data_IF_210814319847
#
_entry.id   IF_210814319847
#
_cell.length_a   1.000
_cell.length_b   1.000
_cell.length_c   1.000
_cell.angle_alpha   90.00
_cell.angle_beta   90.00
_cell.angle_gamma   90.00
#
_symmetry.space_group_name_H-M   'P 1'
#
loop_
_entity.id
_entity.type
_entity.pdbx_description
1 polymer ?
#
# COMPACT_ATOMS: atom_id res chain seq x y z
N UNK A 1 13.52 31.01 37.97
CA UNK A 1 12.22 31.72 37.40
C UNK A 1 11.34 30.90 37.42
N UNK A 2 10.40 30.81 37.83
CA UNK A 2 8.96 30.14 37.83
C UNK A 2 8.11 30.41 36.79
N UNK A 3 7.80 30.04 35.80
CA UNK A 3 7.15 29.94 34.89
C UNK A 3 5.40 29.50 35.31
N UNK A 4 4.93 30.67 35.51
CA UNK A 4 3.46 30.44 36.19
C UNK A 4 2.49 29.92 35.12
N UNK A 5 2.76 28.12 35.56
CA UNK A 5 1.39 27.16 34.38
C UNK A 5 0.35 28.44 34.36
N UNK A 6 0.07 29.14 33.69
CA UNK A 6 -1.67 29.89 33.14
C UNK A 6 -2.39 28.33 33.29
N UNK A 7 -3.61 28.38 34.01
CA UNK A 7 -4.36 27.13 34.35
C UNK A 7 -4.80 27.22 32.95
N UNK A 8 -5.30 25.95 32.39
CA UNK A 8 -6.19 26.05 30.88
C UNK A 8 -7.42 26.35 30.92
N UNK A 9 -8.05 26.69 32.32
CA UNK A 9 -9.67 27.32 32.32
C UNK A 9 -9.49 28.91 32.47
N UNK A 10 -8.23 29.59 32.78
CA UNK A 10 -8.53 30.92 32.16
C UNK A 10 -8.13 30.95 31.39
N UNK A 11 -7.74 30.40 29.91
CA UNK A 11 -7.32 30.93 28.30
C UNK A 11 -8.94 30.66 28.01
N UNK A 12 -9.73 29.66 27.98
CA UNK A 12 -10.76 29.38 27.93
C UNK A 12 -11.97 30.56 28.18
N UNK A 13 -12.15 31.08 28.99
CA UNK A 13 -13.20 32.26 29.54
C UNK A 13 -12.62 33.61 28.98
N UNK A 14 -10.96 33.92 28.81
CA UNK A 14 -10.81 35.01 27.76
C UNK A 14 -11.30 35.22 26.59
N UNK A 15 -11.10 34.13 25.50
CA UNK A 15 -11.64 33.45 24.51
C UNK A 15 -13.19 33.28 24.35
N UNK A 16 -13.70 33.08 25.60
CA UNK A 16 -15.39 33.14 25.52
C UNK A 16 -16.31 34.37 25.66
N UNK A 17 -15.23 35.22 26.56
CA UNK A 17 -15.67 36.89 26.64
C UNK A 17 -15.27 37.43 25.27
N UNK A 18 -14.49 37.59 24.73
CA UNK A 18 -13.63 37.90 23.64
C UNK A 18 -15.14 37.35 22.35
N UNK A 19 -15.44 36.20 22.05
CA UNK A 19 -17.03 36.00 21.41
C UNK A 19 -17.73 36.72 21.53
N UNK A 20 -18.29 36.83 23.09
CA UNK A 20 -19.37 37.41 22.94
C UNK A 20 -19.25 38.84 22.87
N UNK A 21 -18.12 39.74 23.36
CA UNK A 21 -18.41 41.23 22.76
C UNK A 21 -17.92 41.27 21.28
N UNK A 22 -17.62 40.52 20.62
CA UNK A 22 -17.49 40.76 18.95
C UNK A 22 -19.19 40.84 18.51
N UNK A 23 -20.04 39.52 19.32
CA UNK A 23 -21.50 39.18 18.95
C UNK A 23 -22.18 40.57 19.03
N UNK A 24 -22.15 41.36 20.40
CA UNK A 24 -22.69 42.46 20.94
C UNK A 24 -22.66 43.72 20.02
N UNK A 25 -21.34 44.03 19.96
CA UNK A 25 -21.36 44.79 18.63
C UNK A 25 -21.85 44.50 17.29
N UNK A 26 -22.59 44.04 16.85
CA UNK A 26 -23.26 42.93 15.89
C UNK A 26 -22.48 43.27 14.82
N UNK A 27 -21.27 43.10 15.08
CA UNK A 27 -19.70 42.79 14.03
C UNK A 27 -20.01 41.44 13.57
N UNK A 28 -19.59 40.99 12.45
CA UNK A 28 -19.40 39.68 11.98
C UNK A 28 -18.18 39.14 12.96
N UNK A 29 -18.19 37.79 13.59
CA UNK A 29 -17.45 37.19 14.40
C UNK A 29 -16.07 37.55 14.14
N UNK A 30 -15.10 37.99 14.34
CA UNK A 30 -13.49 38.31 14.11
C UNK A 30 -12.96 37.07 13.67
N UNK A 31 -12.04 36.68 12.82
CA UNK A 31 -11.73 35.52 12.67
C UNK A 31 -10.48 34.87 13.26
N UNK A 32 -9.90 35.20 14.25
CA UNK A 32 -9.53 35.08 15.61
C UNK A 32 -11.16 34.12 16.71
N UNK A 33 -11.98 35.03 16.45
CA UNK A 33 -13.34 34.04 17.35
C UNK A 33 -13.54 33.04 16.55
N UNK A 34 -13.62 33.00 15.43
CA UNK A 34 -13.84 31.93 14.23
C UNK A 34 -12.99 30.78 14.59
N UNK A 35 -11.68 30.97 15.10
CA UNK A 35 -10.50 30.02 14.85
C UNK A 35 -10.60 29.31 16.05
N UNK A 36 -10.63 30.11 17.52
CA UNK A 36 -11.18 29.66 18.51
C UNK A 36 -12.05 28.28 19.30
N UNK A 37 -13.61 29.22 18.16
CA UNK A 37 -14.25 27.89 17.78
C UNK A 37 -14.29 26.83 17.10
N UNK A 38 -13.80 26.84 16.20
CA UNK A 38 -13.06 25.99 15.40
C UNK A 38 -12.10 24.79 16.41
N UNK A 39 -10.96 25.33 16.82
CA UNK A 39 -10.67 24.71 18.00
C UNK A 39 -10.95 24.03 19.15
N UNK A 40 -12.12 24.95 19.93
CA UNK A 40 -12.80 24.00 20.91
C UNK A 40 -13.67 23.07 20.12
N UNK A 41 -13.99 22.80 18.69
CA UNK A 41 -14.84 21.79 18.64
C UNK A 41 -14.14 20.52 18.20
N UNK A 42 -12.86 20.70 17.62
CA UNK A 42 -11.55 20.03 17.68
C UNK A 42 -10.89 19.22 18.86
N UNK A 43 -11.09 20.12 19.96
CA UNK A 43 -11.05 19.30 21.59
C UNK A 43 -12.18 18.49 21.66
N UNK A 44 -13.19 18.73 21.89
CA UNK A 44 -14.61 18.24 21.86
C UNK A 44 -14.61 16.72 20.70
N UNK A 45 -14.27 16.89 19.31
CA UNK A 45 -14.28 15.90 18.47
C UNK A 45 -12.85 15.15 18.90
N UNK A 46 -11.90 15.16 19.09
CA UNK A 46 -10.38 15.08 19.09
C UNK A 46 -10.13 13.69 19.86
N UNK A 47 -9.62 12.56 19.03
CA UNK A 47 -9.33 11.04 19.87
C UNK A 47 -8.38 11.21 20.72
N UNK A 48 -8.45 12.43 21.69
CA UNK A 48 -7.51 12.07 22.75
C UNK A 48 -8.20 12.78 24.08
N UNK A 49 -9.91 13.20 23.86
CA UNK A 49 -10.46 13.56 24.74
C UNK A 49 -11.72 12.28 24.26
N UNK A 50 -11.79 11.27 25.46
CA UNK A 50 -12.69 10.68 25.42
C UNK A 50 -13.98 11.77 25.63
N UNK A 51 -15.03 11.41 25.07
CA UNK A 51 -16.30 12.26 25.56
C UNK A 51 -16.78 12.98 26.42
N UNK A 52 -15.89 12.00 27.60
CA UNK A 52 -16.03 12.09 29.11
C UNK A 52 -15.44 13.89 29.49
N UNK A 53 -14.50 13.84 28.67
CA UNK A 53 -13.08 14.72 29.33
C UNK A 53 -13.04 16.27 28.89
N UNK A 54 -13.78 16.71 28.03
CA UNK A 54 -14.47 17.95 27.85
C UNK A 54 -15.50 18.30 29.26
N UNK A 55 -14.51 19.06 29.80
CA UNK A 55 -15.27 20.07 30.81
C UNK A 55 -16.55 20.68 30.90
N UNK A 56 -17.71 19.83 31.62
CA UNK A 56 -19.09 20.07 31.83
C UNK A 56 -19.37 21.70 31.30
N UNK A 57 -18.84 22.48 32.30
CA UNK A 57 -19.00 23.72 32.17
C UNK A 57 -18.47 24.91 31.16
N UNK A 58 -18.01 24.09 30.64
CA UNK A 58 -17.12 24.93 29.35
C UNK A 58 -18.05 24.45 27.95
N UNK A 59 -18.73 23.00 28.04
CA UNK A 59 -19.55 22.29 26.89
C UNK A 59 -21.20 23.59 27.37
N UNK A 60 -21.41 23.67 28.13
CA UNK A 60 -22.78 24.29 28.39
C UNK A 60 -22.44 25.72 28.20
N UNK A 61 -21.10 26.34 28.18
CA UNK A 61 -20.96 28.03 27.65
C UNK A 61 -21.21 28.08 26.20
N UNK A 62 -20.41 26.50 25.74
CA UNK A 62 -20.26 26.53 23.84
C UNK A 62 -21.97 26.28 23.69
N UNK A 63 -22.60 25.72 24.35
CA UNK A 63 -24.35 25.19 24.09
C UNK A 63 -24.98 26.94 24.06
N UNK A 64 -24.88 27.45 25.14
CA UNK A 64 -24.91 28.94 24.72
C UNK A 64 -25.00 29.83 24.13
N UNK A 65 -23.42 29.29 23.36
CA UNK A 65 -23.31 30.13 21.96
C UNK A 65 -23.94 30.25 20.71
N UNK A 66 -24.31 28.44 20.34
CA UNK A 66 -25.02 28.29 19.37
C UNK A 66 -26.33 29.25 19.11
N UNK A 67 -27.38 29.25 19.87
CA UNK A 67 -28.20 30.29 19.25
C UNK A 67 -27.44 32.15 19.02
N UNK A 68 -26.91 32.53 19.54
CA UNK A 68 -25.95 33.77 19.36
C UNK A 68 -24.74 34.01 17.92
N UNK A 69 -24.61 32.91 17.90
CA UNK A 69 -24.02 32.69 16.61
C UNK A 69 -24.17 32.43 15.40
N UNK A 70 -25.47 31.99 15.57
CA UNK A 70 -26.29 31.48 14.31
C UNK A 70 -25.61 29.61 13.68
N UNK A 71 -24.71 28.94 14.56
CA UNK A 71 -23.89 28.19 13.86
C UNK A 71 -23.55 27.25 15.01
N UNK A 72 -23.84 25.76 14.85
CA UNK A 72 -23.88 24.42 16.19
C UNK A 72 -22.28 24.74 15.38
N UNK A 73 -21.97 24.71 17.02
CA UNK A 73 -20.13 25.21 17.24
C UNK A 73 -19.71 23.32 17.10
N UNK A 74 -20.57 22.60 17.54
CA UNK A 74 -19.99 21.48 17.69
C UNK A 74 -20.21 20.66 16.21
N UNK A 75 -21.17 21.69 15.34
CA UNK A 75 -21.44 21.02 13.72
C UNK A 75 -21.82 19.61 14.01
N UNK A 76 -22.59 19.41 12.87
CA UNK A 76 -22.70 18.28 12.32
C UNK A 76 -20.94 17.73 12.31
N UNK A 77 -20.83 16.17 12.67
CA UNK A 77 -20.27 15.54 12.86
C UNK A 77 -19.86 15.01 11.42
N UNK A 78 -19.77 15.55 10.49
CA UNK A 78 -20.54 15.59 9.02
C UNK A 78 -21.32 14.05 8.98
N UNK A 79 -22.27 13.56 9.40
CA UNK A 79 -23.00 12.82 9.99
C UNK A 79 -22.13 11.18 9.36
N UNK A 80 -20.96 10.97 10.27
CA UNK A 80 -20.74 9.74 9.99
C UNK A 80 -21.26 8.84 9.96
N UNK A 81 -22.00 8.48 9.01
CA UNK A 81 -22.76 7.11 8.78
C UNK A 81 -21.97 5.63 9.60
N UNK A 82 -22.55 5.14 10.58
CA UNK A 82 -21.99 3.85 10.87
C UNK A 82 -21.29 3.02 10.07
N UNK A 83 -20.10 2.01 10.04
CA UNK A 83 -19.79 1.42 9.52
C UNK A 83 -20.65 0.30 8.48
N UNK A 84 -21.70 -0.13 9.47
CA UNK A 84 -22.64 -0.96 9.60
C UNK A 84 -23.78 -0.26 8.20
N UNK A 85 -24.18 1.27 8.58
CA UNK A 85 -24.86 1.39 7.33
C UNK A 85 -24.21 1.95 6.17
N UNK A 86 -22.87 2.50 6.18
CA UNK A 86 -22.54 2.30 4.99
C UNK A 86 -22.76 1.17 3.92
N UNK A 87 -22.26 0.42 4.81
CA UNK A 87 -21.96 -1.01 4.32
C UNK A 87 -23.52 -1.48 3.61
N UNK A 88 -24.54 -0.85 4.38
CA UNK A 88 -26.04 -1.40 4.16
C UNK A 88 -26.17 -0.60 2.62
N UNK A 89 -25.90 0.52 2.42
CA UNK A 89 -26.14 1.41 1.35
C UNK A 89 -25.31 0.86 0.37
N UNK A 90 -24.17 0.77 0.36
CA UNK A 90 -22.97 -0.13 -0.55
C UNK A 90 -23.37 -0.97 -1.50
N UNK A 91 -24.31 -2.19 -0.31
CA UNK A 91 -24.52 -3.55 -1.09
C UNK A 91 -26.42 -2.94 -1.82
N UNK A 92 -26.67 -2.34 -1.27
CA UNK A 92 -27.44 -1.69 -1.84
C UNK A 92 -27.58 -0.89 -3.13
N UNK A 93 -26.47 -0.11 -3.28
CA UNK A 93 -26.10 0.02 -4.90
C UNK A 93 -25.54 -0.65 -5.82
N UNK A 94 -24.98 -1.55 -5.15
CA UNK A 94 -24.28 -2.70 -5.89
C UNK A 94 -25.53 -3.84 -6.16
N UNK A 95 -26.65 -4.43 -5.59
CA UNK A 95 -27.39 -4.89 -5.96
C UNK A 95 -28.46 -4.49 -7.37
N UNK A 96 -28.58 -3.21 -6.97
CA UNK A 96 -29.24 -2.24 -8.00
C UNK A 96 -28.30 -2.19 -9.34
N UNK A 97 -27.43 -3.18 -9.32
CA UNK A 97 -26.64 -2.80 -10.32
C UNK A 97 -25.89 -1.25 -11.01
N UNK A 98 -25.85 -0.41 -10.24
CA UNK A 98 -25.48 0.74 -10.38
C UNK A 98 -24.20 0.95 -9.67
N UNK A 99 -23.30 2.19 -10.37
CA UNK A 99 -22.06 1.62 -9.96
C UNK A 99 -21.95 2.62 -8.23
N UNK A 100 -21.46 2.17 -7.22
CA UNK A 100 -21.02 2.71 -6.38
C UNK A 100 -20.46 3.57 -6.34
N UNK A 101 -21.29 4.81 -5.64
CA UNK A 101 -21.11 6.44 -5.51
C UNK A 101 -19.49 6.62 -5.16
N UNK A 102 -18.76 7.94 -5.68
CA UNK A 102 -17.31 8.26 -5.42
C UNK A 102 -17.14 8.34 -3.78
N UNK A 103 -18.17 8.32 -2.96
CA UNK A 103 -18.13 8.61 -1.91
C UNK A 103 -18.18 7.71 -1.33
N UNK A 104 -19.19 6.35 -1.48
CA UNK A 104 -19.21 4.80 -0.99
C UNK A 104 -17.90 4.71 -1.46
N UNK A 105 -16.99 4.42 -2.49
CA UNK A 105 -15.93 4.18 -2.69
C UNK A 105 -14.63 4.60 -2.05
N UNK A 106 -14.80 6.18 -1.79
CA UNK A 106 -13.47 6.61 -1.04
C UNK A 106 -13.59 6.21 0.51
N UNK A 107 -14.79 6.15 1.14
CA UNK A 107 -14.96 5.69 2.32
C UNK A 107 -14.48 3.87 2.55
N UNK A 108 -14.54 3.39 1.33
CA UNK A 108 -14.56 1.67 1.12
C UNK A 108 -12.93 1.69 1.67
N UNK A 109 -12.28 2.75 0.73
CA UNK A 109 -10.06 3.03 0.64
C UNK A 109 -10.46 3.24 1.78
N UNK A 110 -10.52 4.46 2.69
CA UNK A 110 -10.13 4.81 4.09
C UNK A 110 -10.12 3.65 5.08
N UNK A 111 -11.69 3.29 4.85
CA UNK A 111 -11.96 2.48 5.85
C UNK A 111 -10.87 0.99 5.73
N UNK A 112 -10.68 0.08 4.87
CA UNK A 112 -9.72 -0.74 4.50
C UNK A 112 -8.30 -0.25 4.98
N UNK A 113 -7.68 1.11 4.61
CA UNK A 113 -6.48 1.07 4.90
C UNK A 113 -6.59 1.31 6.20
N UNK A 114 -7.66 1.97 7.10
CA UNK A 114 -7.56 1.97 8.72
C UNK A 114 -7.79 0.24 9.10
N UNK A 115 -7.85 -0.39 8.56
CA UNK A 115 -7.84 -1.66 9.24
C UNK A 115 -6.71 -2.43 8.87
N UNK A 116 -5.87 -2.19 7.40
CA UNK A 116 -5.12 -2.57 7.45
C UNK A 116 -4.08 -2.02 8.40
N UNK A 117 -4.24 -0.64 8.58
CA UNK A 117 -2.78 0.07 9.96
C UNK A 117 -3.17 -0.45 11.15
N UNK A 118 -4.88 -1.34 11.50
CA UNK A 118 -5.09 -1.12 12.77
C UNK A 118 -6.44 -2.30 12.89
N UNK A 119 -5.74 -3.23 12.99
CA UNK A 119 -6.85 -4.53 12.62
C UNK A 119 -7.94 -4.50 13.42
N UNK A 120 -7.29 -4.15 14.76
CA UNK A 120 -7.89 -4.45 16.50
C UNK A 120 -8.94 -3.18 16.77
N UNK A 121 -8.71 -1.86 15.72
CA UNK A 121 -9.88 -1.07 15.93
C UNK A 121 -11.10 -1.32 15.13
N UNK A 122 -11.60 -2.12 14.46
CA UNK A 122 -12.65 -2.78 14.34
C UNK A 122 -13.48 -3.61 14.90
N UNK A 123 -14.45 -3.67 15.33
CA UNK A 123 -15.08 -4.89 16.20
C UNK A 123 -15.61 -6.72 14.79
N UNK A 124 -16.36 -7.04 15.28
CA UNK A 124 -16.50 -8.43 14.93
C UNK A 124 -17.76 -7.97 13.99
N UNK A 125 -19.12 -7.34 14.48
CA UNK A 125 -19.46 -6.44 13.80
C UNK A 125 -19.94 -5.82 12.65
N UNK A 126 -18.48 -4.82 12.74
CA UNK A 126 -18.17 -4.06 11.48
C UNK A 126 -17.33 -4.59 10.49
N UNK A 127 -16.60 -5.93 11.10
CA UNK A 127 -15.75 -6.52 10.14
C UNK A 127 -17.16 -7.59 9.14
N UNK A 128 -18.13 -8.32 9.91
CA UNK A 128 -18.93 -8.78 9.31
C UNK A 128 -19.92 -8.17 8.46
N UNK A 129 -20.12 -6.91 8.36
CA UNK A 129 -20.88 -5.92 7.77
C UNK A 129 -20.10 -5.67 6.06
N UNK A 130 -18.65 -5.41 6.44
CA UNK A 130 -17.88 -5.69 5.36
C UNK A 130 -17.68 -6.47 4.55
N UNK A 131 -17.50 -7.92 5.23
CA UNK A 131 -17.63 -9.16 4.81
C UNK A 131 -18.80 -9.94 3.68
N UNK A 132 -20.34 -9.25 3.95
CA UNK A 132 -20.92 -9.14 3.52
C UNK A 132 -21.03 -8.27 1.99
N UNK A 133 -20.23 -7.46 1.31
CA UNK A 133 -19.17 -6.64 0.47
C UNK A 133 -19.70 -7.99 -0.70
N UNK A 134 -18.15 -8.71 0.08
CA UNK A 134 -17.65 -9.71 -0.45
C UNK A 134 -18.18 -10.34 -1.96
N UNK A 135 -19.41 -10.63 -1.91
CA UNK A 135 -20.02 -11.56 -2.94
C UNK A 135 -20.68 -10.80 -4.43
N UNK A 136 -21.10 -9.02 -3.95
CA UNK A 136 -21.32 -7.83 -4.78
C UNK A 136 -19.80 -7.69 -5.44
N UNK A 137 -19.10 -7.63 -4.39
CA UNK A 137 -17.57 -6.56 -5.05
C UNK A 137 -17.20 -7.31 -5.56
N UNK A 138 -16.92 -9.02 -5.70
CA UNK A 138 -16.60 -9.71 -6.51
C UNK A 138 -15.34 -10.16 -6.35
N UNK A 139 -14.71 -9.22 -4.89
CA UNK A 139 -13.50 -9.96 -4.10
C UNK A 139 -13.39 -9.38 -2.87
N UNK A 140 -12.52 -9.38 -2.00
CA UNK A 140 -12.49 -9.24 -0.78
C UNK A 140 -12.21 -7.46 -0.39
N UNK A 141 -12.80 -6.79 -0.02
CA UNK A 141 -12.78 -5.39 0.39
C UNK A 141 -11.60 -5.28 1.31
N UNK A 142 -10.62 -5.75 1.91
CA UNK A 142 -9.34 -5.63 2.33
C UNK A 142 -8.31 -5.59 1.74
N UNK A 143 -8.84 -6.21 0.18
CA UNK A 143 -7.50 -6.48 -1.06
C UNK A 143 -7.74 -4.77 -2.00
N UNK A 144 -6.61 -4.47 -2.77
CA UNK A 144 -6.73 -2.84 -3.10
C UNK A 144 -7.31 -3.49 -4.20
N UNK A 145 -7.78 -2.32 -5.15
CA UNK A 145 -8.41 -2.27 -6.47
C UNK A 145 -7.59 -2.83 -7.58
N UNK A 146 -6.13 -2.65 -7.20
CA UNK A 146 -5.49 -3.09 -8.13
C UNK A 146 -5.31 -4.25 -8.19
N UNK A 147 -5.87 -4.85 -6.91
CA UNK A 147 -5.53 -6.89 -6.96
C UNK A 147 -5.50 -7.42 -8.01
N UNK A 148 -7.33 -6.97 -8.55
CA UNK A 148 -7.83 -8.21 -10.15
C UNK A 148 -6.98 -7.66 -11.70
N UNK A 149 -6.42 -6.39 -11.14
CA UNK A 149 -5.30 -6.04 -11.93
C UNK A 149 -4.58 -6.54 -11.98
N UNK A 150 -3.68 -6.49 -11.13
CA UNK A 150 -2.24 -7.55 -10.70
C UNK A 150 -2.29 -9.11 -11.21
N UNK A 151 -3.51 -9.55 -10.62
CA UNK A 151 -3.82 -11.11 -11.16
C UNK A 151 -4.02 -11.25 -12.49
N UNK A 152 -5.00 -10.74 -13.19
CA UNK A 152 -4.82 -10.50 -14.58
C UNK A 152 -3.25 -10.40 -15.22
N UNK A 153 -2.35 -9.80 -14.50
CA UNK A 153 -1.20 -9.24 -15.18
C UNK A 153 -0.08 -10.64 -14.88
N UNK A 154 -0.16 -10.64 -13.30
CA UNK A 154 0.76 -12.34 -13.31
C UNK A 154 0.24 -13.34 -14.09
N UNK A 155 -0.74 -13.39 -14.42
CA UNK A 155 -1.77 -14.75 -14.72
C UNK A 155 -0.83 -14.83 -16.53
N UNK A 156 -0.47 -13.71 -17.23
CA UNK A 156 -0.59 -13.27 -18.33
C UNK A 156 0.70 -13.50 -18.33
N UNK A 157 1.87 -13.28 -17.25
CA UNK A 157 3.04 -13.65 -17.22
C UNK A 157 3.48 -14.81 -17.09
N UNK A 158 2.88 -15.56 -16.21
CA UNK A 158 2.53 -16.93 -16.33
C UNK A 158 2.32 -17.96 -17.11
N UNK A 159 1.72 -17.57 -17.76
CA UNK A 159 0.88 -17.85 -19.19
C UNK A 159 2.19 -17.93 -20.66
N UNK A 160 2.83 -16.86 -20.37
CA UNK A 160 3.91 -16.91 -21.20
C UNK A 160 5.21 -17.64 -20.99
N UNK A 161 5.23 -17.45 -19.64
CA UNK A 161 6.51 -18.59 -19.38
C UNK A 161 6.22 -19.96 -19.28
N UNK A 162 5.15 -20.65 -18.81
CA UNK A 162 4.96 -21.76 -18.95
C UNK A 162 4.50 -22.46 -20.60
N UNK A 163 4.75 -21.32 -21.22
CA UNK A 163 5.23 -22.28 -22.54
C UNK A 163 6.71 -21.59 -23.16
N UNK A 164 7.64 -21.40 -22.52
CA UNK A 164 8.69 -20.41 -22.89
C UNK A 164 8.86 -19.63 -23.90
N UNK A 165 7.35 -19.01 -23.60
CA UNK A 165 7.61 -17.54 -24.58
C UNK A 165 8.40 -16.76 -24.05
N UNK A 166 9.19 -15.85 -24.78
CA UNK A 166 8.98 -14.15 -24.32
C UNK A 166 8.08 -13.42 -23.60
N UNK A 167 8.52 -12.69 -22.13
CA UNK A 167 8.08 -11.46 -22.13
C UNK A 167 7.78 -10.64 -23.20
N UNK A 168 6.88 -10.09 -22.88
CA UNK A 168 6.24 -8.44 -23.60
C UNK A 168 7.21 -7.34 -22.81
N UNK A 169 7.49 -6.24 -23.68
CA UNK A 169 8.43 -4.97 -23.02
C UNK A 169 7.44 -4.43 -21.60
N UNK A 170 6.29 -4.68 -21.96
CA UNK A 170 5.10 -4.11 -20.78
C UNK A 170 5.42 -5.09 -19.81
N UNK A 171 5.39 -6.64 -19.93
CA UNK A 171 5.64 -7.40 -18.71
C UNK A 171 6.71 -7.31 -17.84
N UNK A 172 7.96 -7.15 -18.88
CA UNK A 172 9.55 -7.07 -18.15
C UNK A 172 9.13 -5.40 -16.94
N UNK A 173 8.76 -4.67 -17.58
CA UNK A 173 9.02 -3.53 -17.06
C UNK A 173 7.81 -3.35 -15.87
N UNK A 174 6.93 -3.89 -16.25
CA UNK A 174 6.35 -4.33 -14.77
C UNK A 174 6.79 -4.81 -13.79
N UNK A 175 7.52 -6.28 -13.88
CA UNK A 175 8.22 -6.98 -13.20
C UNK A 175 9.12 -6.41 -12.57
N UNK A 176 9.78 -5.35 -13.49
CA UNK A 176 11.01 -4.23 -12.67
C UNK A 176 10.45 -3.24 -11.97
N UNK A 177 9.61 -3.25 -11.95
CA UNK A 177 8.77 -1.91 -11.36
C UNK A 177 8.51 -2.77 -10.09
N UNK A 178 7.67 -3.84 -10.31
CA UNK A 178 7.38 -4.61 -8.81
C UNK A 178 8.74 -5.07 -7.92
N UNK A 179 9.53 -5.21 -8.20
CA UNK A 179 10.85 -5.56 -8.10
C UNK A 179 11.38 -4.42 -7.24
N UNK A 180 11.64 -3.43 -7.94
CA UNK A 180 11.84 -1.96 -7.30
C UNK A 180 11.30 -1.31 -5.65
N UNK A 181 10.05 -1.96 -6.15
CA UNK A 181 8.84 -0.87 -5.10
C UNK A 181 9.22 -2.08 -3.91
N UNK A 182 9.41 -3.44 -3.86
CA UNK A 182 9.81 -4.37 -3.04
C UNK A 182 10.89 -4.47 -2.32
N UNK A 183 11.91 -3.90 -3.01
CA UNK A 183 13.16 -3.54 -2.33
C UNK A 183 13.33 -2.62 -1.40
N UNK A 184 12.58 -1.55 -1.16
CA UNK A 184 12.26 -0.32 -0.60
C UNK A 184 11.68 -0.56 0.44
N UNK A 185 10.69 -1.59 0.38
CA UNK A 185 9.71 -1.93 1.51
C UNK A 185 10.43 -2.56 2.48
N UNK A 186 10.06 -2.41 4.01
CA UNK A 186 10.12 -2.50 5.12
C UNK A 186 10.01 -4.07 5.32
N UNK A 187 10.91 -4.85 5.72
CA UNK A 187 10.31 -6.45 6.19
C UNK A 187 8.72 -6.69 6.69
N UNK A 188 8.62 -5.82 7.78
CA UNK A 188 7.04 -5.54 8.45
C UNK A 188 6.10 -4.65 7.30
N UNK A 189 6.53 -4.10 5.86
CA UNK A 189 5.37 -3.87 5.01
C UNK A 189 5.26 -4.66 3.86
N UNK A 190 6.08 -5.99 3.79
CA UNK A 190 5.99 -6.98 2.75
C UNK A 190 5.38 -8.23 3.28
N UNK A 191 4.41 -7.91 4.06
CA UNK A 191 3.07 -8.57 4.23
C UNK A 191 1.90 -8.73 3.10
N UNK A 192 2.19 -8.25 2.02
CA UNK A 192 1.25 -7.81 0.92
C UNK A 192 0.80 -9.34 0.05
N UNK A 193 -0.14 -9.49 -0.21
CA UNK A 193 -1.13 -10.15 -0.65
C UNK A 193 -0.36 -10.94 -1.96
N UNK A 194 0.18 -9.80 -2.31
CA UNK A 194 1.02 -10.27 -3.81
C UNK A 194 2.16 -11.31 -4.11
N UNK A 195 2.74 -11.87 -2.90
CA UNK A 195 3.72 -12.07 -2.09
C UNK A 195 4.10 -13.07 -2.77
N UNK A 196 3.04 -14.31 -2.35
CA UNK A 196 3.19 -15.44 -2.60
C UNK A 196 2.45 -15.87 -4.30
N UNK A 197 2.37 -15.05 -4.87
CA UNK A 197 1.66 -14.60 -6.49
C UNK A 197 2.88 -14.87 -7.05
N UNK A 198 3.46 -13.86 -7.11
CA UNK A 198 5.26 -12.99 -7.39
C UNK A 198 6.20 -14.57 -7.16
N UNK A 199 6.08 -15.04 -5.59
CA UNK A 199 7.19 -16.05 -5.68
C UNK A 199 6.72 -17.04 -6.73
N UNK A 200 5.27 -17.55 -6.99
CA UNK A 200 5.16 -18.90 -8.11
C UNK A 200 5.57 -18.68 -9.55
N UNK A 201 6.05 -17.21 -9.87
CA UNK A 201 6.80 -16.61 -10.72
C UNK A 201 8.30 -17.31 -10.58
N UNK A 202 8.80 -17.64 -9.45
CA UNK A 202 10.34 -18.02 -9.62
C UNK A 202 10.51 -18.94 -10.30
N UNK A 203 9.91 -20.09 -10.47
CA UNK A 203 9.87 -21.41 -10.77
C UNK A 203 10.06 -21.44 -12.27
N UNK A 204 10.03 -20.03 -12.83
CA UNK A 204 10.01 -19.90 -14.74
C UNK A 204 10.62 -18.41 -14.69
N UNK A 205 11.02 -17.97 -13.77
CA UNK A 205 12.00 -16.80 -13.96
C UNK A 205 13.08 -17.12 -12.82
N UNK A 206 14.24 -17.33 -13.68
CA UNK A 206 15.71 -17.13 -13.72
C UNK A 206 16.22 -16.86 -12.36
N UNK A 207 16.16 -15.39 -11.77
CA UNK A 207 16.46 -15.12 -11.01
C UNK A 207 15.55 -14.66 -9.91
N UNK A 208 14.49 -15.28 -10.00
CA UNK A 208 13.24 -14.54 -9.37
C UNK A 208 12.76 -13.42 -9.55
N UNK A 209 11.67 -13.21 -9.52
CA UNK A 209 11.09 -11.90 -9.97
C UNK A 209 11.65 -10.18 -9.43
N UNK A 210 12.39 -10.72 -7.99
CA UNK A 210 13.40 -9.39 -7.43
C UNK A 210 14.42 -9.04 -7.59
N UNK A 211 14.91 -9.68 -8.42
CA UNK A 211 16.30 -9.45 -8.70
C UNK A 211 16.47 -8.30 -10.25
N UNK A 212 15.18 -8.22 -10.82
CA UNK A 212 15.53 -7.48 -11.95
C UNK A 212 16.06 -7.82 -13.06
N UNK A 213 15.84 -7.24 -13.89
CA UNK A 213 16.83 -7.24 -15.29
C UNK A 213 18.35 -6.85 -14.96
N UNK A 214 18.57 -5.53 -14.24
CA UNK A 214 19.54 -4.55 -14.32
C UNK A 214 21.09 -5.28 -12.90
N UNK A 215 20.05 -5.77 -11.66
CA UNK A 215 20.64 -6.00 -10.64
C UNK A 215 21.27 -7.13 -10.71
N UNK A 216 20.83 -8.56 -11.68
CA UNK A 216 22.01 -9.39 -10.61
C UNK A 216 22.59 -9.68 -11.13
N UNK A 217 23.86 -9.69 -10.21
CA UNK A 217 25.21 -9.66 -10.69
C UNK A 217 25.58 -11.38 -10.76
N UNK A 218 27.16 -11.45 -11.58
CA UNK A 218 27.03 -12.36 -12.12
C UNK A 218 27.24 -13.96 -11.56
N UNK A 219 27.54 -13.36 -10.13
CA UNK A 219 27.62 -14.92 -9.12
C UNK A 219 26.29 -14.93 -8.78
N UNK A 220 24.85 -14.31 -9.16
CA UNK A 220 23.89 -15.05 -8.49
C UNK A 220 23.89 -15.37 -10.12
N UNK A 221 24.05 -14.71 -10.98
CA UNK A 221 23.44 -15.44 -12.45
C UNK A 221 24.16 -17.08 -12.70
N UNK A 222 25.50 -17.09 -12.33
CA UNK A 222 26.33 -18.52 -12.39
C UNK A 222 25.74 -19.58 -11.16
N UNK A 223 25.36 -18.86 -10.22
CA UNK A 223 24.63 -19.97 -8.82
C UNK A 223 23.32 -20.25 -9.29
N UNK A 224 22.41 -19.38 -10.03
CA UNK A 224 20.96 -19.95 -10.63
C UNK A 224 21.09 -20.67 -11.86
N UNK A 225 21.97 -20.93 -12.59
CA UNK A 225 22.52 -21.85 -13.45
C UNK A 225 22.64 -23.30 -12.88
N UNK A 226 24.03 -23.21 -11.57
CA UNK A 226 24.52 -24.88 -10.85
C UNK A 226 22.84 -25.15 -10.45
N UNK A 227 22.03 -23.76 -9.55
CA UNK A 227 20.63 -24.62 -9.13
C UNK A 227 19.45 -25.55 -9.92
N UNK A 228 19.75 -24.83 -11.47
CA UNK A 228 19.14 -25.01 -12.10
C UNK A 228 19.49 -26.67 -12.71
N UNK A 229 20.89 -26.77 -12.83
CA UNK A 229 21.28 -28.07 -12.99
C UNK A 229 21.63 -28.92 -11.75
N UNK A 230 21.24 -28.87 -10.48
CA UNK A 230 21.35 -29.74 -9.62
C UNK A 230 20.04 -30.27 -9.82
N UNK A 231 18.75 -29.66 -9.41
CA UNK A 231 16.98 -29.66 -9.27
C UNK A 231 16.55 -30.17 -10.51
N UNK A 232 17.24 -29.63 -11.86
CA UNK A 232 16.07 -30.08 -13.02
C UNK A 232 17.31 -31.07 -14.05
N UNK A 233 18.47 -30.84 -13.43
CA UNK A 233 19.72 -32.01 -15.08
C UNK A 233 19.57 -30.94 -16.13
N UNK A 234 19.17 -30.05 -16.22
CA UNK A 234 19.00 -29.15 -17.00
C UNK A 234 18.92 -27.73 -16.96
N UNK A 235 19.20 -26.61 -17.91
CA UNK A 235 19.18 -25.11 -17.42
C UNK A 235 18.21 -24.26 -18.80
N UNK A 236 17.63 -23.52 -18.60
CA UNK A 236 16.53 -22.77 -19.66
C UNK A 236 16.97 -22.31 -20.60
N UNK A 237 16.48 -21.95 -21.41
CA UNK A 237 16.88 -21.09 -22.87
C UNK A 237 17.11 -19.80 -22.88
N UNK A 238 17.33 -18.99 -21.54
CA UNK A 238 17.61 -17.84 -21.12
C UNK A 238 18.50 -17.86 -20.52
N UNK A 239 19.19 -18.77 -19.89
CA UNK A 239 20.29 -19.26 -19.09
C UNK A 239 21.83 -19.84 -20.28
N UNK A 240 21.04 -20.87 -21.47
CA UNK A 240 21.66 -20.40 -21.89
C UNK A 240 22.16 -19.36 -23.15
N UNK A 241 21.10 -18.52 -23.57
CA UNK A 241 21.51 -16.95 -24.26
C UNK A 241 22.58 -16.46 -22.93
N UNK A 242 22.08 -16.35 -21.76
CA UNK A 242 22.95 -15.50 -20.91
C UNK A 242 24.37 -16.57 -21.25
N UNK A 243 24.64 -17.35 -21.10
CA UNK A 243 25.93 -18.55 -21.23
C UNK A 243 26.73 -17.99 -23.00
N UNK A 244 25.91 -18.21 -23.38
CA UNK A 244 26.20 -18.19 -24.92
C UNK A 244 26.62 -16.44 -24.72
N UNK A 245 25.82 -15.66 -24.20
CA UNK A 245 26.27 -14.29 -24.35
C UNK A 245 28.11 -14.27 -23.37
N UNK A 246 27.90 -15.03 -22.17
CA UNK A 246 29.55 -14.92 -21.67
C UNK A 246 30.48 -15.27 -22.54
N UNK A 247 29.89 -16.34 -23.21
CA UNK A 247 31.13 -16.76 -24.20
C UNK A 247 31.73 -15.62 -25.00
N UNK A 248 30.91 -14.62 -25.87
CA UNK A 248 31.71 -14.11 -26.31
C UNK A 248 32.57 -13.09 -25.49
N UNK A 249 32.29 -12.77 -24.17
CA UNK A 249 32.89 -12.14 -23.28
C UNK A 249 34.80 -13.12 -22.74
N UNK A 250 34.18 -14.06 -22.74
CA UNK A 250 35.36 -14.99 -22.86
C UNK A 250 36.36 -14.96 -24.05
N UNK A 251 35.68 -15.51 -25.02
CA UNK A 251 36.58 -15.06 -26.39
C UNK A 251 36.85 -13.39 -26.97
N UNK A 252 36.26 -12.49 -26.12
CA UNK A 252 37.31 -11.27 -26.18
C UNK A 252 37.88 -10.88 -24.87
N UNK A 253 37.88 -11.78 -24.02
CA UNK A 253 39.30 -11.93 -22.74
C UNK A 253 38.68 -10.70 -22.00
N UNK A 254 37.19 -10.60 -22.26
CA UNK A 254 36.79 -9.53 -20.97
C UNK A 254 36.20 -10.35 -19.84
N UNK A 255 36.28 -11.47 -19.25
CA UNK A 255 35.89 -12.50 -18.01
C UNK A 255 37.34 -12.32 -17.42
N UNK A 256 36.94 -11.90 -15.79
CA UNK A 256 37.78 -12.09 -15.55
C UNK A 256 38.35 -13.24 -14.76
N UNK A 257 39.50 -14.02 -14.23
CA UNK A 257 39.89 -15.40 -13.97
C UNK A 257 38.75 -15.70 -12.85
N UNK A 258 37.90 -14.92 -11.57
CA UNK A 258 37.24 -15.75 -10.67
C UNK A 258 36.18 -15.49 -11.79
N UNK A 259 35.84 -14.98 -12.85
CA UNK A 259 34.18 -15.08 -13.22
C UNK A 259 34.42 -16.58 -14.14
N UNK A 260 35.44 -16.79 -14.65
CA UNK A 260 35.71 -18.03 -15.66
C UNK A 260 35.70 -19.32 -14.55
N UNK A 261 36.67 -18.78 -13.39
CA UNK A 261 36.43 -20.23 -12.64
C UNK A 261 35.11 -20.85 -12.19
N UNK A 262 34.24 -19.66 -11.82
CA UNK A 262 33.04 -19.30 -11.13
C UNK A 262 31.85 -20.32 -12.56
N UNK A 263 32.25 -19.69 -13.89
CA UNK A 263 31.06 -19.90 -14.82
C UNK A 263 32.29 -21.82 -15.02
N UNK A 264 32.94 -22.12 -15.06
CA UNK A 264 33.50 -23.83 -15.18
C UNK A 264 33.10 -24.22 -14.10
N UNK A 265 33.12 -24.31 -12.75
CA UNK A 265 32.43 -24.70 -11.61
C UNK A 265 30.94 -25.31 -11.93
N UNK A 266 30.16 -23.93 -12.32
CA UNK A 266 29.02 -24.45 -12.36
C UNK A 266 28.50 -24.82 -13.80
N UNK A 267 28.96 -24.97 -14.35
CA UNK A 267 29.29 -25.50 -16.00
C UNK A 267 29.64 -26.68 -16.06
N UNK A 268 29.83 -27.51 -14.89
CA UNK A 268 30.53 -28.87 -15.00
C UNK A 268 29.87 -29.68 -15.39
N UNK A 269 28.47 -29.79 -14.91
CA UNK A 269 27.32 -30.55 -15.08
C UNK A 269 26.64 -30.65 -16.73
N UNK A 270 27.09 -29.25 -17.50
CA UNK A 270 26.88 -29.11 -18.69
C UNK A 270 27.59 -30.41 -19.76
N UNK A 271 26.29 -30.65 -20.68
CA UNK A 271 26.89 -31.73 -21.92
C UNK A 271 27.32 -31.30 -22.58
N UNK A 272 27.72 -29.98 -22.85
CA UNK A 272 28.45 -29.03 -23.74
C UNK A 272 29.33 -27.97 -22.77
N UNK A 273 30.02 -27.65 -24.11
CA UNK A 273 31.16 -26.74 -23.82
C UNK A 273 30.70 -25.37 -24.02
N UNK A 274 30.44 -24.20 -22.68
CA UNK A 274 29.69 -23.07 -22.45
C UNK A 274 30.73 -21.80 -23.88
N UNK A 275 32.26 -22.60 -23.75
CA UNK A 275 33.18 -21.44 -24.34
C UNK A 275 32.89 -21.93 -26.13
N UNK A 276 32.66 -22.55 -26.22
CA UNK A 276 32.51 -22.82 -27.79
C UNK A 276 31.23 -22.55 -28.00
N UNK A 277 30.09 -22.37 -28.05
CA UNK A 277 28.89 -22.15 -28.06
C UNK A 277 28.80 -21.37 -29.41
N UNK A 278 30.05 -20.14 -29.81
CA UNK A 278 29.48 -19.32 -30.91
C UNK A 278 30.82 -19.35 -31.70
N UNK A 279 31.70 -20.80 -31.49
CA UNK A 279 32.46 -20.79 -32.64
C UNK A 279 31.93 -21.55 -33.71
N UNK A 280 31.64 -20.58 -35.05
CA UNK A 280 31.01 -20.78 -36.25
C UNK A 280 32.05 -21.72 -36.82
N UNK A 281 31.45 -23.16 -37.02
CA UNK A 281 32.42 -23.89 -37.90
C UNK A 281 32.48 -23.23 -39.32
#
# INVERSE_FOLDING_TARGET
>A
MSTKLISPQVDFEKHYQKVLRDIRRKDELSPASWLWILEERKKYWGRNYIYSDYPENQFQKMEKLNPKIGFDWKGQRGNRKPIIEWSLEIRESLISKERVEDDQYEWLIRNRKKYQDDPDSFSEQDISALDKLIPYLGRDWRQTSNYAAFLKFVKGINYSLSRDKKLSSAQVVWLNHKAQTFRNLSPEEDTHEYLPLLEKLNKYLEYGWRAGNNGVDFSQKAEAIQQSLEERGSITGLQKRWLNFQSKFYNADRLTEKQIEKLEHCTKKLLFDWKSINKKK
#
